data_IF_235385028981
#
_entry.id   IF_235385028981
#
_cell.length_a   1.000
_cell.length_b   1.000
_cell.length_c   1.000
_cell.angle_alpha   90.00
_cell.angle_beta   90.00
_cell.angle_gamma   90.00
#
_symmetry.space_group_name_H-M   'P 1'
#
loop_
_entity.id
_entity.type
_entity.pdbx_description
1 polymer ?
#
# COMPACT_ATOMS: atom_id res chain seq x y z
N UNK A 1 0.60 27.58 13.33
CA UNK A 1 1.80 26.71 13.88
C UNK A 1 1.23 25.53 14.37
N UNK A 2 1.49 24.41 14.84
CA UNK A 2 0.92 22.99 15.15
C UNK A 2 0.99 23.80 16.83
N UNK A 3 0.42 23.12 17.33
CA UNK A 3 0.21 23.24 19.44
C UNK A 3 0.13 21.52 19.61
N UNK A 4 1.30 21.12 20.07
CA UNK A 4 1.70 19.58 20.30
C UNK A 4 1.26 19.87 22.12
N UNK A 5 0.06 18.55 22.42
CA UNK A 5 -0.23 18.53 23.82
C UNK A 5 0.46 16.72 24.34
N UNK A 6 1.21 16.88 25.18
CA UNK A 6 1.47 15.32 25.59
C UNK A 6 3.17 15.13 26.20
N UNK A 7 3.23 14.08 26.32
CA UNK A 7 5.15 13.86 27.23
C UNK A 7 5.31 12.72 26.65
N UNK A 8 6.92 13.05 26.98
CA UNK A 8 7.84 11.70 26.72
C UNK A 8 8.28 11.90 25.24
N UNK A 9 8.83 10.34 24.69
CA UNK A 9 9.36 10.46 23.32
C UNK A 9 8.42 10.05 21.66
N UNK A 10 6.92 10.13 22.17
CA UNK A 10 6.47 10.13 21.06
C UNK A 10 5.77 11.72 20.89
N UNK A 11 5.75 12.11 21.66
CA UNK A 11 5.70 13.77 21.56
C UNK A 11 6.88 14.76 21.00
N UNK A 12 8.26 14.67 21.89
CA UNK A 12 9.32 14.71 21.00
C UNK A 12 9.59 14.41 19.46
N UNK A 13 9.54 13.01 19.11
CA UNK A 13 9.27 13.15 17.69
C UNK A 13 8.33 13.58 17.03
N UNK A 14 7.32 13.28 17.54
CA UNK A 14 6.33 14.30 16.41
C UNK A 14 6.60 15.36 16.60
N UNK A 15 6.85 16.25 17.38
CA UNK A 15 7.15 17.95 17.11
C UNK A 15 8.62 17.39 16.50
N UNK A 16 9.62 17.28 15.80
CA UNK A 16 10.48 16.88 15.35
C UNK A 16 10.12 16.29 13.86
N UNK A 17 9.42 16.14 13.70
CA UNK A 17 8.74 15.87 12.72
C UNK A 17 7.93 16.96 11.88
N UNK A 18 6.94 17.97 12.60
CA UNK A 18 5.95 18.36 12.25
C UNK A 18 7.30 20.01 12.32
N UNK A 19 7.91 20.29 13.32
CA UNK A 19 8.96 21.42 12.49
C UNK A 19 9.72 21.63 11.17
N UNK A 20 9.93 20.09 10.74
CA UNK A 20 10.40 20.71 9.66
C UNK A 20 9.50 21.07 8.26
N UNK A 21 8.22 21.19 8.60
CA UNK A 21 7.13 21.95 7.72
C UNK A 21 6.29 23.10 8.75
N UNK A 22 6.26 22.90 9.70
CA UNK A 22 5.57 24.52 10.26
C UNK A 22 6.18 24.76 11.94
N UNK A 23 6.23 25.81 11.80
CA UNK A 23 6.40 26.31 13.42
C UNK A 23 5.68 25.08 14.54
N UNK A 24 6.26 24.72 15.38
CA UNK A 24 5.50 23.95 16.12
C UNK A 24 5.52 24.54 17.77
N UNK A 25 4.85 24.45 18.35
CA UNK A 25 4.59 24.45 20.06
C UNK A 25 4.07 23.40 20.91
N UNK A 26 4.91 23.38 21.73
CA UNK A 26 4.59 21.85 22.74
C UNK A 26 4.44 22.82 23.78
N UNK A 27 3.45 21.63 24.42
CA UNK A 27 2.91 21.93 25.75
C UNK A 27 2.98 20.52 26.81
N UNK A 28 4.07 20.63 27.67
CA UNK A 28 3.87 19.36 28.55
C UNK A 28 4.64 19.48 29.67
N UNK A 29 4.38 18.61 30.78
CA UNK A 29 4.90 19.09 32.10
C UNK A 29 6.43 19.12 32.42
N UNK A 30 7.11 19.96 33.16
CA UNK A 30 8.33 19.98 33.82
C UNK A 30 8.92 18.89 33.85
N UNK A 31 8.37 18.13 34.54
CA UNK A 31 8.85 16.76 35.07
C UNK A 31 9.05 15.87 34.12
N UNK A 32 8.60 16.16 32.87
CA UNK A 32 8.87 15.16 31.39
C UNK A 32 9.26 15.58 30.65
N UNK A 33 9.82 16.56 30.54
CA UNK A 33 11.13 17.10 29.43
C UNK A 33 12.60 16.44 30.25
N UNK A 34 12.37 15.60 29.21
CA UNK A 34 13.76 14.74 29.10
C UNK A 34 14.93 16.45 28.32
N UNK A 35 15.99 16.28 28.73
CA UNK A 35 17.33 16.65 27.76
C UNK A 35 16.94 15.99 26.60
N UNK A 36 16.68 16.14 25.44
CA UNK A 36 16.19 15.80 24.41
C UNK A 36 16.32 16.94 23.22
N UNK A 37 17.12 16.59 23.05
CA UNK A 37 17.78 17.59 21.16
C UNK A 37 16.46 17.75 20.09
N UNK A 38 15.70 16.88 20.15
CA UNK A 38 14.55 16.73 19.27
C UNK A 38 13.38 17.77 19.35
N UNK A 39 13.35 18.40 20.65
CA UNK A 39 12.62 19.95 20.47
C UNK A 39 13.15 20.95 20.37
N UNK A 40 14.62 20.86 19.87
CA UNK A 40 15.54 22.07 19.79
C UNK A 40 14.69 22.70 18.56
N UNK A 41 14.52 24.10 18.53
CA UNK A 41 13.36 24.99 17.35
C UNK A 41 11.66 24.70 17.37
N UNK A 42 11.56 23.42 18.01
CA UNK A 42 10.09 24.32 18.95
C UNK A 42 9.99 25.25 19.87
N UNK A 43 8.39 25.89 19.64
CA UNK A 43 8.46 26.61 20.90
C UNK A 43 8.30 25.48 22.15
N UNK A 44 8.70 25.50 23.55
CA UNK A 44 8.15 25.11 24.12
C UNK A 44 7.79 25.39 26.06
N UNK A 45 6.48 24.94 26.45
CA UNK A 45 5.68 25.44 27.32
C UNK A 45 5.43 24.46 28.28
N UNK A 46 6.59 23.92 29.15
CA UNK A 46 6.95 23.48 30.42
C UNK A 46 5.99 23.58 31.29
N UNK A 47 4.75 23.13 31.74
CA UNK A 47 3.79 23.76 32.88
C UNK A 47 4.68 23.07 33.70
N UNK A 48 4.18 23.49 35.30
CA UNK A 48 4.88 22.71 36.30
C UNK A 48 3.65 22.12 37.13
N UNK A 49 2.82 21.78 36.46
CA UNK A 49 1.86 21.14 37.19
C UNK A 49 1.07 20.81 36.09
N UNK A 50 -0.39 19.70 36.02
CA UNK A 50 -1.03 20.25 35.24
C UNK A 50 -2.34 20.85 35.44
N UNK A 51 -2.58 22.14 34.11
CA UNK A 51 -3.81 23.21 34.15
C UNK A 51 -4.91 22.98 33.39
N UNK A 52 -5.56 23.95 33.72
CA UNK A 52 -6.78 23.88 32.64
C UNK A 52 -6.23 24.56 31.49
N UNK A 53 -7.51 24.30 30.01
CA UNK A 53 -6.54 24.92 29.16
C UNK A 53 -6.59 26.49 28.90
N UNK A 54 -7.02 27.46 29.35
CA UNK A 54 -7.20 28.88 29.40
C UNK A 54 -6.02 29.44 30.50
N UNK A 55 -5.80 28.70 31.16
CA UNK A 55 -4.33 28.94 32.05
C UNK A 55 -3.19 28.99 31.69
N UNK A 56 -3.15 27.42 30.38
CA UNK A 56 -2.03 27.43 29.56
C UNK A 56 -1.27 28.57 28.87
N UNK A 57 0.32 29.08 29.40
CA UNK A 57 0.59 30.40 28.24
C UNK A 57 0.02 30.16 27.05
N UNK A 58 -0.29 31.53 26.56
CA UNK A 58 -0.97 31.55 25.30
C UNK A 58 0.36 31.22 24.00
N UNK A 59 0.40 30.42 23.23
CA UNK A 59 1.55 30.33 22.52
C UNK A 59 1.72 31.87 21.97
N UNK A 60 3.17 32.09 20.87
CA UNK A 60 3.61 32.83 20.38
C UNK A 60 2.58 33.72 19.20
N UNK A 61 1.74 32.22 18.24
CA UNK A 61 1.25 32.32 16.81
C UNK A 61 -0.23 31.22 17.33
N UNK A 62 -1.34 31.79 16.86
CA UNK A 62 -1.92 31.19 16.66
C UNK A 62 -2.03 29.82 15.93
N UNK A 63 -2.73 28.59 17.12
CA UNK A 63 -2.25 27.28 15.87
C UNK A 63 -4.00 26.84 15.03
N UNK A 64 -2.84 26.47 14.32
CA UNK A 64 -3.25 25.74 12.88
C UNK A 64 -4.36 24.25 12.77
N UNK A 65 -3.88 23.85 13.75
CA UNK A 65 -4.23 22.40 14.26
C UNK A 65 -3.28 22.06 15.64
N UNK A 66 -4.43 21.31 16.30
CA UNK A 66 -3.76 20.95 18.14
C UNK A 66 -3.95 19.46 17.99
N UNK A 67 -2.65 18.86 18.43
CA UNK A 67 -2.85 17.54 18.25
C UNK A 67 -2.50 16.93 19.50
N UNK A 68 -3.46 16.26 20.67
CA UNK A 68 -3.26 15.97 21.53
C UNK A 68 -2.78 14.17 21.63
N UNK A 69 -1.22 13.95 22.33
CA UNK A 69 -0.83 12.53 22.62
C UNK A 69 -1.49 12.00 23.84
N UNK A 70 -1.18 12.86 24.35
CA UNK A 70 -1.69 12.46 26.08
C UNK A 70 -2.05 13.60 26.54
N UNK A 71 -3.29 13.63 27.15
CA UNK A 71 -3.60 14.49 28.00
C UNK A 71 -3.50 15.06 29.55
N UNK A 72 -2.30 14.36 29.92
CA UNK A 72 -2.25 14.29 31.33
C UNK A 72 -1.21 16.25 31.86
N UNK A 73 -1.27 16.49 30.66
CA UNK A 73 -0.35 18.03 30.99
C UNK A 73 -1.69 19.00 31.09
N UNK A 74 -3.03 18.83 30.77
CA UNK A 74 -4.25 19.32 31.19
C UNK A 74 -5.08 18.90 31.83
N UNK A 75 -5.85 19.85 32.85
CA UNK A 75 -6.74 19.47 33.76
C UNK A 75 -7.88 19.30 33.72
N UNK A 76 -8.55 19.46 32.28
CA UNK A 76 -9.82 19.68 32.05
C UNK A 76 -10.41 18.29 31.80
N UNK A 77 -11.49 18.42 32.61
CA UNK A 77 -12.54 16.66 32.54
C UNK A 77 -12.79 16.79 30.94
N UNK A 78 -13.19 17.84 30.00
CA UNK A 78 -13.80 17.64 28.78
C UNK A 78 -12.63 18.60 28.08
N UNK A 79 -11.61 17.71 27.39
CA UNK A 79 -10.35 18.53 27.02
C UNK A 79 -10.94 18.78 25.61
N UNK A 80 -11.43 18.00 24.90
CA UNK A 80 -11.74 18.61 23.32
C UNK A 80 -12.58 20.06 23.67
N UNK A 81 -13.69 19.78 24.40
CA UNK A 81 -14.26 20.93 24.49
C UNK A 81 -13.41 22.34 25.26
N UNK A 82 -13.06 22.39 25.79
CA UNK A 82 -11.87 23.55 26.75
C UNK A 82 -11.39 23.77 25.09
N UNK A 83 -10.44 22.86 24.56
CA UNK A 83 -9.75 23.40 23.27
C UNK A 83 -10.37 24.05 22.32
N UNK A 84 -11.46 23.75 21.90
CA UNK A 84 -12.26 23.87 20.87
C UNK A 84 -12.58 25.91 21.65
N UNK A 85 -13.03 25.62 22.66
CA UNK A 85 -13.58 26.80 23.26
C UNK A 85 -12.55 28.22 23.68
N UNK A 86 -11.18 27.61 23.36
CA UNK A 86 -10.11 28.38 23.47
C UNK A 86 -9.43 28.84 22.13
N UNK A 87 -9.73 27.82 21.40
CA UNK A 87 -9.10 28.09 20.17
C UNK A 87 -10.21 27.36 18.71
N UNK A 88 -11.72 28.24 18.72
CA UNK A 88 -12.75 27.71 17.78
C UNK A 88 -12.02 27.71 16.62
N UNK A 89 -12.55 26.73 16.18
CA UNK A 89 -12.71 26.28 14.66
C UNK A 89 -11.04 25.87 14.01
N UNK A 90 -10.17 25.16 15.10
CA UNK A 90 -8.89 24.56 14.62
C UNK A 90 -9.55 22.97 14.89
N UNK A 91 -8.51 22.22 13.53
CA UNK A 91 -8.82 20.94 14.10
C UNK A 91 -8.08 20.38 15.04
N UNK A 92 -8.67 19.47 15.74
CA UNK A 92 -8.20 18.95 16.55
C UNK A 92 -7.98 16.98 16.54
N UNK A 93 -6.45 16.82 16.70
CA UNK A 93 -6.15 15.59 16.74
C UNK A 93 -6.01 14.44 17.89
N UNK A 94 -6.52 13.70 18.60
CA UNK A 94 -6.60 13.40 19.74
C UNK A 94 -7.30 12.52 20.45
N UNK A 95 -7.82 12.97 22.01
CA UNK A 95 -8.82 12.12 22.63
C UNK A 95 -10.29 11.78 22.09
N UNK A 96 -11.04 11.02 22.30
CA UNK A 96 -12.26 10.97 21.85
C UNK A 96 -12.62 12.19 22.92
N UNK A 97 -13.72 12.99 21.81
CA UNK A 97 -14.79 14.02 21.94
C UNK A 97 -15.64 13.44 23.01
N UNK A 98 -16.02 13.82 24.50
CA UNK A 98 -17.37 13.36 25.16
C UNK A 98 -18.25 14.21 24.69
N UNK A 99 -19.23 13.70 24.15
CA UNK A 99 -20.05 13.94 23.95
C UNK A 99 -20.65 14.53 21.96
N UNK A 100 -21.66 15.76 21.50
CA UNK A 100 -21.50 15.41 20.62
C UNK A 100 -20.52 16.74 19.65
N UNK A 101 -19.27 16.85 20.15
CA UNK A 101 -18.38 17.93 19.43
C UNK A 101 -17.87 17.08 18.21
N UNK A 102 -18.26 18.05 17.11
CA UNK A 102 -18.42 17.66 15.53
C UNK A 102 -17.02 17.48 15.13
N UNK A 103 -16.07 17.93 15.80
CA UNK A 103 -14.71 18.31 15.15
C UNK A 103 -12.95 17.73 15.72
N UNK A 104 -13.44 16.13 16.10
CA UNK A 104 -12.14 15.99 16.34
C UNK A 104 -12.32 14.49 15.58
N UNK A 105 -10.46 14.68 14.85
CA UNK A 105 -10.43 13.21 14.61
C UNK A 105 -9.53 12.29 15.12
N UNK A 106 -10.33 11.31 15.97
CA UNK A 106 -9.67 10.26 17.55
C UNK A 106 -9.31 9.57 17.03
N UNK A 107 -7.74 10.00 18.02
CA UNK A 107 -6.79 9.54 18.30
C UNK A 107 -7.22 7.78 19.37
N UNK A 108 -7.60 6.91 18.70
CA UNK A 108 -7.50 5.65 19.31
C UNK A 108 -6.42 4.52 19.39
N UNK A 109 -5.87 3.91 20.65
CA UNK A 109 -4.32 3.41 21.04
C UNK A 109 -4.95 2.40 20.17
N UNK A 110 -6.18 1.25 20.37
CA UNK A 110 -6.48 0.05 19.92
C UNK A 110 -7.16 0.06 18.77
N UNK A 111 -6.78 1.23 17.81
CA UNK A 111 -7.44 1.21 16.58
C UNK A 111 -5.66 1.69 15.69
N UNK A 112 -5.28 2.54 16.61
CA UNK A 112 -3.40 2.27 15.92
C UNK A 112 -2.97 0.99 15.86
N UNK A 113 -3.18 0.45 17.10
CA UNK A 113 -2.30 -0.58 17.58
C UNK A 113 -3.03 -1.83 16.69
N UNK A 114 -4.26 -2.10 16.21
CA UNK A 114 -4.85 -2.63 15.24
C UNK A 114 -4.32 -2.65 14.00
N UNK A 115 -4.32 -1.34 13.45
CA UNK A 115 -3.89 -0.69 12.37
C UNK A 115 -2.85 -1.17 11.97
N UNK A 116 -1.47 -0.95 13.34
CA UNK A 116 -0.09 -1.53 12.95
C UNK A 116 -0.03 -3.15 12.92
N UNK A 117 -0.74 -3.77 13.46
CA UNK A 117 -0.76 -5.12 13.39
C UNK A 117 -1.21 -5.88 12.33
N UNK A 118 -2.62 -5.34 11.69
CA UNK A 118 -2.99 -5.69 10.37
C UNK A 118 -1.91 -5.36 9.73
N UNK A 119 -1.15 -4.48 8.94
CA UNK A 119 0.17 -3.93 8.44
C UNK A 119 1.06 -5.09 8.78
N UNK A 120 1.45 -5.56 9.90
CA UNK A 120 2.65 -6.02 9.87
C UNK A 120 2.23 -7.67 9.95
N UNK A 121 1.14 -8.20 9.88
CA UNK A 121 0.61 -9.27 9.48
C UNK A 121 0.84 -9.39 7.66
N UNK A 122 0.43 -8.44 6.82
CA UNK A 122 0.24 -8.45 5.47
C UNK A 122 1.78 -8.28 5.52
N UNK A 123 2.43 -7.68 5.64
CA UNK A 123 4.01 -7.81 5.60
C UNK A 123 4.52 -9.28 5.32
N UNK A 124 4.25 -10.08 6.21
CA UNK A 124 4.32 -11.42 6.30
C UNK A 124 3.96 -12.26 5.83
N UNK A 125 2.83 -12.09 5.84
CA UNK A 125 1.89 -13.05 4.50
C UNK A 125 2.52 -12.41 2.56
N UNK A 126 2.78 -11.79 2.56
CA UNK A 126 3.38 -10.85 1.55
C UNK A 126 4.49 -11.76 1.22
N UNK A 127 5.51 -11.63 2.24
CA UNK A 127 6.70 -12.44 2.22
C UNK A 127 6.56 -14.04 2.34
N UNK A 128 5.52 -14.49 2.74
CA UNK A 128 5.42 -16.03 2.96
C UNK A 128 4.87 -16.36 1.27
N UNK A 129 4.15 -15.58 0.89
CA UNK A 129 3.28 -15.99 -0.80
C UNK A 129 4.08 -15.70 -1.83
N UNK A 130 5.24 -14.73 -1.73
CA UNK A 130 6.73 -14.68 -2.28
C UNK A 130 7.23 -15.93 -2.47
N UNK A 131 7.29 -16.40 -1.16
CA UNK A 131 8.09 -17.72 -0.79
C UNK A 131 7.21 -19.10 -1.13
N UNK A 132 5.98 -19.22 -1.41
CA UNK A 132 5.54 -20.02 -1.94
C UNK A 132 5.12 -19.94 -3.36
N UNK A 133 5.20 -18.90 -3.62
CA UNK A 133 5.08 -18.67 -5.87
C UNK A 133 6.42 -19.35 -5.76
N UNK A 134 7.85 -18.85 -5.52
CA UNK A 134 8.86 -19.25 -5.40
C UNK A 134 9.07 -20.62 -5.68
N UNK A 135 8.64 -21.41 -4.36
CA UNK A 135 8.87 -23.00 -4.00
C UNK A 135 7.60 -23.65 -5.10
N UNK A 136 6.60 -22.86 -5.75
CA UNK A 136 5.79 -23.79 -6.88
C UNK A 136 6.96 -23.47 -8.08
N UNK A 137 7.35 -22.43 -8.56
CA UNK A 137 8.13 -22.53 -9.82
C UNK A 137 9.36 -23.23 -9.37
N UNK A 138 9.79 -23.51 -8.33
CA UNK A 138 11.32 -24.55 -8.05
C UNK A 138 10.87 -25.77 -8.26
N UNK A 139 9.65 -26.55 -7.99
CA UNK A 139 8.98 -27.36 -8.10
C UNK A 139 8.89 -28.13 -9.82
N UNK A 140 8.75 -27.13 -10.75
CA UNK A 140 9.05 -27.37 -11.70
C UNK A 140 10.15 -27.99 -12.64
N UNK A 141 10.39 -28.45 -13.52
CA UNK A 141 11.10 -29.54 -13.92
C UNK A 141 12.30 -28.11 -14.54
N UNK A 142 13.31 -28.12 -15.06
CA UNK A 142 14.08 -27.03 -15.82
C UNK A 142 13.43 -27.12 -17.51
N UNK A 143 13.32 -26.32 -17.99
CA UNK A 143 12.81 -25.85 -19.18
C UNK A 143 11.55 -26.31 -19.25
N UNK A 144 10.64 -26.35 -17.80
CA UNK A 144 8.85 -26.67 -17.96
C UNK A 144 8.37 -25.06 -18.86
N UNK A 145 7.12 -25.32 -19.51
CA UNK A 145 6.63 -24.42 -20.24
C UNK A 145 5.28 -23.43 -18.90
N UNK A 146 5.87 -22.11 -18.68
CA UNK A 146 4.65 -21.80 -18.37
C UNK A 146 3.70 -20.59 -19.06
N UNK A 147 2.56 -20.96 -18.54
CA UNK A 147 1.93 -19.91 -19.80
C UNK A 147 1.27 -18.95 -19.12
N UNK A 148 1.35 -17.54 -19.03
CA UNK A 148 1.35 -16.18 -18.29
C UNK A 148 0.03 -15.43 -19.18
N UNK A 149 -1.03 -15.64 -18.51
CA UNK A 149 -2.22 -15.17 -19.34
C UNK A 149 -2.39 -13.71 -18.73
N UNK A 150 -2.77 -12.78 -19.43
CA UNK A 150 -3.41 -11.39 -18.89
C UNK A 150 -4.66 -11.86 -19.35
N UNK A 151 -5.73 -10.41 -19.02
CA UNK A 151 -7.15 -10.13 -19.03
C UNK A 151 -7.32 -10.09 -20.62
N UNK A 152 -8.20 -10.05 -21.24
CA UNK A 152 -8.37 -9.55 -22.56
C UNK A 152 -8.48 -8.19 -22.75
N UNK A 153 -8.15 -7.48 -23.70
CA UNK A 153 -7.09 -6.43 -24.04
C UNK A 153 -6.56 -5.84 -23.41
N UNK A 154 -5.17 -6.40 -22.57
CA UNK A 154 -4.48 -6.34 -21.57
C UNK A 154 -4.00 -4.23 -21.43
N UNK A 155 -4.14 -4.41 -20.13
CA UNK A 155 -3.37 -2.48 -20.06
C UNK A 155 -2.33 -2.88 -19.45
N UNK A 156 -1.46 -1.94 -19.25
CA UNK A 156 -0.47 -1.69 -18.83
C UNK A 156 -0.04 -2.27 -17.24
N UNK A 157 -0.85 -2.24 -15.96
CA UNK A 157 -0.88 -3.20 -15.40
C UNK A 157 -1.03 -4.41 -15.67
N UNK A 158 -1.62 -5.28 -16.33
CA UNK A 158 -1.31 -6.22 -16.35
C UNK A 158 -0.44 -6.67 -17.56
N UNK A 159 -0.07 -6.15 -18.39
CA UNK A 159 1.45 -6.52 -19.13
C UNK A 159 2.62 -6.53 -18.27
N UNK A 160 3.06 -5.00 -17.55
CA UNK A 160 3.79 -5.22 -16.86
C UNK A 160 4.15 -6.61 -15.08
N UNK A 161 3.02 -7.17 -15.30
CA UNK A 161 2.77 -7.74 -14.17
C UNK A 161 2.67 -9.52 -14.99
N UNK A 162 2.47 -9.77 -15.91
CA UNK A 162 3.35 -10.54 -16.93
C UNK A 162 4.54 -10.86 -17.23
N UNK A 163 5.35 -9.19 -17.67
CA UNK A 163 6.86 -9.56 -17.45
C UNK A 163 7.12 -9.74 -16.48
N UNK A 164 6.74 -9.26 -15.45
CA UNK A 164 7.30 -9.62 -13.69
C UNK A 164 7.79 -11.01 -14.06
N UNK A 165 6.32 -11.77 -13.94
CA UNK A 165 6.43 -13.18 -13.89
C UNK A 165 7.11 -13.67 -14.64
N UNK A 166 7.41 -13.59 -16.21
CA UNK A 166 8.07 -14.01 -16.75
C UNK A 166 9.60 -14.20 -16.26
N UNK A 167 10.04 -13.03 -15.84
CA UNK A 167 11.35 -12.92 -15.44
C UNK A 167 11.73 -14.28 -14.02
N UNK A 168 10.60 -13.82 -13.32
CA UNK A 168 10.49 -14.97 -11.93
C UNK A 168 10.57 -16.08 -12.57
N UNK A 169 10.09 -16.53 -13.62
CA UNK A 169 10.09 -18.19 -14.25
C UNK A 169 11.28 -18.31 -14.60
N UNK A 170 11.93 -17.24 -15.90
CA UNK A 170 13.26 -17.55 -16.40
C UNK A 170 14.29 -17.81 -15.84
N UNK A 171 14.21 -16.89 -14.20
CA UNK A 171 15.50 -16.58 -13.32
C UNK A 171 15.46 -18.49 -12.62
N UNK A 172 14.66 -19.18 -12.47
CA UNK A 172 14.69 -20.78 -12.63
C UNK A 172 14.73 -21.22 -13.93
N UNK A 173 15.39 -20.96 -15.18
CA UNK A 173 15.47 -22.02 -15.84
C UNK A 173 14.44 -22.47 -16.27
N UNK A 174 13.43 -21.99 -16.45
CA UNK A 174 11.53 -22.53 -16.77
C UNK A 174 11.74 -21.27 -18.04
N UNK A 175 10.35 -21.60 -19.11
CA UNK A 175 10.42 -20.93 -20.06
C UNK A 175 8.77 -20.01 -20.20
N UNK A 176 8.75 -18.90 -19.75
CA UNK A 176 8.15 -17.95 -19.64
C UNK A 176 7.08 -17.07 -21.03
N UNK A 177 5.62 -17.75 -21.41
CA UNK A 177 5.71 -17.05 -22.92
C UNK A 177 4.07 -16.16 -21.98
N UNK A 178 3.92 -14.90 -22.33
CA UNK A 178 2.57 -14.09 -22.17
C UNK A 178 1.95 -14.42 -23.05
N UNK A 179 0.28 -14.48 -22.71
CA UNK A 179 -0.64 -15.14 -23.56
C UNK A 179 -2.00 -13.96 -23.18
N UNK A 180 -3.02 -13.34 -24.12
CA UNK A 180 -3.66 -12.48 -24.08
C UNK A 180 -4.93 -12.54 -25.28
N UNK A 181 -6.16 -12.48 -24.76
CA UNK A 181 -7.04 -12.24 -25.82
C UNK A 181 -7.32 -10.83 -26.17
N UNK A 182 -8.48 -10.73 -27.07
CA UNK A 182 -8.46 -9.25 -27.58
C UNK A 182 -7.25 -8.60 -28.19
N UNK A 183 -7.65 -7.01 -28.64
CA UNK A 183 -6.57 -6.26 -28.92
C UNK A 183 -5.98 -5.25 -28.06
N UNK A 184 -4.51 -4.96 -27.69
CA UNK A 184 -4.35 -4.18 -26.94
C UNK A 184 -4.40 -2.44 -28.44
N UNK A 185 -5.78 -2.41 -27.61
CA UNK A 185 -6.30 -1.17 -28.51
C UNK A 185 -5.80 -0.27 -28.51
N UNK A 186 -5.44 0.61 -27.01
CA UNK A 186 -4.96 1.80 -26.55
C UNK A 186 -3.44 2.36 -26.96
N UNK A 187 -3.24 3.05 -27.82
CA UNK A 187 -1.42 3.58 -28.41
C UNK A 187 -0.13 3.77 -27.36
N UNK A 188 -1.13 4.05 -26.00
CA UNK A 188 0.24 3.97 -24.83
C UNK A 188 0.59 2.54 -24.36
N UNK A 189 -0.61 1.59 -24.64
CA UNK A 189 -0.19 0.25 -24.08
C UNK A 189 0.21 -0.51 -25.49
N UNK A 190 0.23 -0.24 -26.67
CA UNK A 190 1.22 -0.82 -27.92
C UNK A 190 2.56 -0.19 -28.12
N UNK A 191 2.27 1.03 -27.42
CA UNK A 191 4.12 2.22 -27.37
C UNK A 191 4.92 1.40 -26.09
N UNK A 192 3.84 0.31 -24.87
CA UNK A 192 4.59 -0.14 -23.75
C UNK A 192 5.11 -1.43 -24.41
N UNK A 193 4.11 -1.92 -25.19
CA UNK A 193 5.18 -3.45 -25.84
C UNK A 193 5.84 -2.98 -26.66
N UNK A 194 5.89 -2.44 -27.49
CA UNK A 194 6.91 -1.83 -28.44
C UNK A 194 8.38 -1.77 -28.42
N UNK A 195 8.34 -0.53 -27.12
CA UNK A 195 8.80 0.32 -26.95
C UNK A 195 9.92 -0.39 -25.76
N UNK A 196 9.55 -1.39 -24.92
CA UNK A 196 9.70 -1.79 -23.44
C UNK A 196 10.18 -3.47 -24.43
N UNK A 197 10.01 -3.86 -25.69
CA UNK A 197 10.08 -5.25 -26.05
C UNK A 197 9.23 -6.55 -25.16
N UNK A 198 8.09 -6.18 -24.96
CA UNK A 198 7.69 -7.17 -23.92
C UNK A 198 7.16 -8.22 -25.68
N UNK A 199 7.19 -9.47 -25.41
CA UNK A 199 7.18 -10.76 -25.97
C UNK A 199 5.31 -11.14 -25.66
N UNK A 200 4.59 -10.42 -26.47
CA UNK A 200 3.13 -11.22 -25.87
C UNK A 200 2.43 -11.95 -27.21
N UNK A 201 1.60 -12.61 -27.03
CA UNK A 201 1.10 -13.55 -28.01
C UNK A 201 -0.43 -13.51 -28.02
N UNK A 202 -0.83 -13.04 -28.71
CA UNK A 202 -2.10 -12.73 -29.27
C UNK A 202 -3.29 -13.93 -29.13
N UNK A 203 -4.15 -14.95 -28.37
CA UNK A 203 -4.96 -15.65 -28.74
C UNK A 203 -6.56 -15.59 -29.47
N UNK A 204 -6.73 -15.98 -30.24
CA UNK A 204 -8.09 -15.51 -31.02
C UNK A 204 -9.09 -16.71 -31.01
N UNK A 205 -8.65 -17.94 -31.48
CA UNK A 205 -9.57 -19.35 -31.56
C UNK A 205 -9.18 -19.94 -30.37
N UNK A 206 -10.58 -20.72 -30.27
CA UNK A 206 -10.18 -21.63 -28.99
C UNK A 206 -9.18 -23.10 -28.87
N UNK A 207 -8.94 -23.06 -30.55
CA UNK A 207 -8.23 -24.09 -30.46
C UNK A 207 -6.72 -23.98 -30.62
N UNK A 208 -6.35 -22.25 -30.15
CA UNK A 208 -4.88 -22.28 -30.21
C UNK A 208 -4.72 -22.14 -28.26
N UNK A 209 -6.08 -21.84 -27.91
CA UNK A 209 -6.17 -21.89 -26.10
C UNK A 209 -5.79 -23.30 -25.74
N UNK A 210 -6.55 -24.24 -26.73
CA UNK A 210 -6.56 -25.60 -26.18
C UNK A 210 -5.21 -25.82 -26.48
N UNK A 211 -4.15 -26.09 -27.15
CA UNK A 211 -3.10 -26.29 -27.47
C UNK A 211 -2.00 -25.52 -26.51
N UNK A 212 -2.03 -23.94 -26.16
CA UNK A 212 -1.11 -23.44 -25.50
C UNK A 212 -1.23 -24.23 -23.69
N UNK A 213 -2.65 -24.68 -23.57
CA UNK A 213 -3.31 -25.34 -22.29
C UNK A 213 -2.56 -26.68 -22.13
N UNK A 214 -2.53 -27.31 -23.16
CA UNK A 214 -2.00 -28.48 -23.44
C UNK A 214 -0.58 -29.06 -23.53
N UNK A 215 0.35 -28.04 -23.85
CA UNK A 215 1.62 -27.68 -23.86
C UNK A 215 2.18 -27.09 -22.82
N UNK A 216 1.21 -26.60 -21.21
CA UNK A 216 2.13 -25.38 -20.31
C UNK A 216 1.97 -27.08 -19.47
N UNK A 217 3.39 -26.71 -18.76
CA UNK A 217 3.57 -27.61 -17.47
C UNK A 217 2.82 -26.84 -16.13
N UNK A 218 2.72 -25.30 -16.37
CA UNK A 218 2.11 -24.42 -15.19
C UNK A 218 1.18 -23.24 -16.16
N UNK A 219 -0.06 -23.06 -15.61
CA UNK A 219 -0.47 -21.42 -16.11
C UNK A 219 -0.31 -20.68 -14.77
N UNK A 220 -0.27 -19.44 -14.90
CA UNK A 220 -0.44 -18.26 -14.46
C UNK A 220 -1.49 -17.33 -14.84
N UNK A 221 -2.45 -16.96 -14.14
CA UNK A 221 -3.33 -15.55 -14.19
C UNK A 221 -2.57 -14.84 -13.40
N UNK A 222 -2.42 -13.23 -14.38
CA UNK A 222 -2.10 -12.55 -13.68
C UNK A 222 -3.08 -11.13 -13.90
N UNK A 223 -3.83 -10.22 -13.01
CA UNK A 223 -4.56 -9.32 -13.20
C UNK A 223 -6.41 -9.39 -13.45
N UNK A 224 -5.95 -11.46 -12.89
CA UNK A 224 -7.62 -11.23 -12.97
C UNK A 224 -7.56 -12.42 -11.94
N UNK A 225 -8.87 -13.36 -11.62
CA UNK A 225 -8.57 -14.24 -10.97
C UNK A 225 -9.88 -14.92 -11.30
N UNK A 226 -10.96 -14.48 -12.19
CA UNK A 226 -11.93 -15.27 -12.88
C UNK A 226 -11.78 -15.97 -14.16
N UNK A 227 -11.52 -16.89 -14.31
CA UNK A 227 -11.59 -17.89 -15.85
C UNK A 227 -12.76 -17.36 -17.24
N UNK A 228 -12.20 -17.08 -18.14
CA UNK A 228 -13.63 -16.97 -18.90
C UNK A 228 -14.76 -15.40 -18.66
N UNK A 229 -14.33 -14.89 -17.54
CA UNK A 229 -15.05 -13.70 -17.57
C UNK A 229 -14.67 -12.33 -18.36
N UNK A 230 -13.21 -11.81 -18.46
CA UNK A 230 -12.69 -11.20 -19.19
C UNK A 230 -11.27 -11.33 -19.54
N UNK A 231 -11.14 -12.26 -20.63
CA UNK A 231 -10.19 -13.11 -20.39
C UNK A 231 -9.92 -14.83 -21.45
N UNK A 232 -9.87 -15.12 -22.12
CA UNK A 232 -9.50 -16.25 -22.74
C UNK A 232 -9.63 -17.32 -22.29
N UNK A 233 -9.41 -17.75 -21.36
CA UNK A 233 -9.59 -18.70 -20.40
C UNK A 233 -10.86 -19.64 -20.13
N UNK A 234 -10.92 -20.81 -20.44
CA UNK A 234 -12.08 -21.65 -20.23
C UNK A 234 -12.57 -21.26 -18.90
N UNK A 235 -13.84 -21.28 -18.80
CA UNK A 235 -14.84 -20.90 -17.65
C UNK A 235 -14.75 -21.88 -16.57
N UNK A 236 -14.24 -23.23 -16.75
CA UNK A 236 -13.56 -24.43 -15.91
C UNK A 236 -12.33 -24.69 -15.60
N UNK A 237 -11.44 -23.62 -16.20
CA UNK A 237 -10.21 -23.60 -15.99
C UNK A 237 -9.66 -23.40 -14.54
N UNK A 238 -8.77 -24.18 -13.97
CA UNK A 238 -8.40 -23.80 -13.08
C UNK A 238 -6.62 -23.50 -12.77
N UNK A 239 -6.51 -22.07 -12.95
CA UNK A 239 -4.70 -22.12 -13.48
C UNK A 239 -4.16 -22.45 -12.22
N UNK A 240 -2.57 -22.90 -11.86
CA UNK A 240 -2.11 -22.87 -11.37
C UNK A 240 -1.42 -21.69 -10.48
N UNK A 241 -1.43 -21.03 -10.86
CA UNK A 241 -1.24 -19.50 -10.05
C UNK A 241 -2.38 -18.37 -10.46
N UNK A 242 -2.54 -17.89 -9.82
CA UNK A 242 -3.12 -16.45 -9.80
C UNK A 242 -2.64 -15.13 -8.72
N UNK A 243 -2.06 -14.17 -9.34
CA UNK A 243 -1.70 -13.14 -8.97
C UNK A 243 -2.82 -12.03 -9.39
N UNK A 244 -3.31 -11.30 -8.39
CA UNK A 244 -4.54 -9.91 -8.43
C UNK A 244 -4.41 -9.27 -7.23
N UNK A 245 -5.21 -8.21 -7.85
CA UNK A 245 -5.81 -6.96 -6.53
C UNK A 245 -7.24 -6.63 -6.44
N UNK A 246 -8.15 -7.21 -7.81
CA UNK A 246 -8.98 -6.81 -7.43
C UNK A 246 -10.33 -7.41 -5.92
N UNK A 247 -11.24 -7.18 -5.77
CA UNK A 247 -11.73 -7.55 -4.54
C UNK A 247 -11.91 -8.77 -4.85
N UNK A 248 -12.22 -9.70 -4.63
CA UNK A 248 -12.96 -11.23 -4.30
C UNK A 248 -13.72 -11.42 -3.40
N UNK A 249 -15.13 -12.09 -3.78
CA UNK A 249 -15.54 -12.42 -2.50
C UNK A 249 -15.31 -13.82 -1.75
N UNK A 250 -14.86 -15.13 -2.66
CA UNK A 250 -13.94 -15.83 -1.72
C UNK A 250 -12.96 -16.13 -2.60
N UNK A 251 -11.27 -16.60 -1.96
CA UNK A 251 -10.42 -17.25 -2.55
C UNK A 251 -10.75 -17.75 -3.35
N UNK A 252 -10.01 -17.79 -4.61
CA UNK A 252 -9.97 -18.13 -6.21
C UNK A 252 -9.51 -19.64 -6.26
N UNK A 253 -9.92 -20.44 -6.28
CA UNK A 253 -9.14 -21.97 -6.82
C UNK A 253 -7.92 -21.86 -7.53
N UNK A 254 -6.87 -21.89 -7.25
CA UNK A 254 -5.32 -22.19 -7.71
C UNK A 254 -4.51 -22.88 -6.62
N UNK A 255 -3.54 -23.88 -7.32
CA UNK A 255 -2.59 -23.66 -6.65
C UNK A 255 -1.40 -22.95 -5.40
N UNK A 256 -1.62 -21.99 -5.75
CA UNK A 256 -1.22 -20.47 -5.29
C UNK A 256 -2.08 -19.48 -5.81
N UNK A 257 -2.55 -18.93 -4.92
CA UNK A 257 -3.42 -17.59 -4.99
C UNK A 257 -3.12 -16.95 -4.44
N UNK A 258 -2.26 -15.81 -4.81
CA UNK A 258 -2.02 -14.23 -4.21
C UNK A 258 -2.74 -12.98 -4.52
N UNK A 259 -4.27 -13.00 -3.83
CA UNK A 259 -4.99 -11.56 -4.15
C UNK A 259 -5.21 -11.22 -2.68
N UNK A 260 -4.13 -9.71 -3.17
CA UNK A 260 -4.63 -8.65 -2.55
C UNK A 260 -4.90 -7.44 -2.77
N UNK A 261 -6.14 -7.11 -2.13
CA UNK A 261 -6.83 -6.04 -2.76
C UNK A 261 -6.26 -4.64 -1.94
N UNK A 262 -5.72 -4.47 -1.39
CA UNK A 262 -5.01 -3.45 -0.16
C UNK A 262 -3.71 -3.02 -1.43
N UNK A 263 -3.68 -3.57 -2.26
CA UNK A 263 -2.71 -2.94 -3.40
C UNK A 263 -3.90 -2.15 -4.64
N UNK A 264 -3.24 -0.93 -4.91
CA UNK A 264 -3.59 -0.10 -6.13
C UNK A 264 -3.89 -0.57 -6.95
N UNK A 265 -3.14 -1.74 -7.89
CA UNK A 265 -2.65 -2.59 -9.17
C UNK A 265 -1.75 -3.74 -8.45
N UNK A 266 -1.80 -4.70 -9.34
CA UNK A 266 -1.20 -6.01 -9.79
C UNK A 266 0.46 -5.64 -9.60
N UNK A 267 0.73 -5.15 -10.86
CA UNK A 267 2.13 -3.97 -10.85
C UNK A 267 2.81 -3.97 -9.81
N UNK A 268 2.11 -3.39 -8.22
CA UNK A 268 2.32 -2.81 -7.24
C UNK A 268 2.60 -4.53 -5.96
N UNK A 269 1.75 -5.36 -6.25
CA UNK A 269 1.47 -6.35 -5.70
C UNK A 269 3.23 -7.25 -6.43
N UNK A 270 3.30 -7.58 -7.64
CA UNK A 270 4.30 -8.56 -7.87
C UNK A 270 5.98 -7.42 -8.18
N UNK A 271 5.69 -5.88 -8.23
CA UNK A 271 7.13 -5.39 -7.63
C UNK A 271 7.20 -5.84 -6.02
N UNK A 272 6.48 -6.08 -4.92
CA UNK A 272 6.56 -6.31 -3.86
C UNK A 272 7.07 -7.56 -3.54
N UNK A 273 6.27 -8.54 -4.72
CA UNK A 273 7.39 -10.08 -4.96
C UNK A 273 8.36 -10.47 -5.29
N UNK A 274 8.61 -9.98 -6.50
CA UNK A 274 10.42 -9.33 -6.55
C UNK A 274 11.17 -8.68 -5.73
N UNK A 275 10.61 -7.92 -5.16
CA UNK A 275 11.23 -7.40 -3.78
C UNK A 275 11.60 -8.40 -2.85
N UNK A 276 10.70 -9.11 -2.03
CA UNK A 276 10.80 -10.08 -1.14
C UNK A 276 11.62 -11.11 -1.89
N UNK A 277 11.47 -11.39 -3.15
CA UNK A 277 12.27 -12.67 -3.66
C UNK A 277 14.38 -12.06 -4.02
N UNK A 278 14.40 -11.07 -3.56
CA UNK A 278 15.76 -10.29 -4.22
C UNK A 278 16.04 -10.37 -5.65
N UNK A 279 14.83 -10.37 -6.17
CA UNK A 279 14.46 -10.46 -7.66
C UNK A 279 15.23 -9.40 -8.53
N UNK A 280 16.25 -9.25 -9.91
CA UNK A 280 16.15 -8.06 -10.42
C UNK A 280 15.38 -7.69 -11.23
N UNK A 281 15.20 -6.33 -11.03
CA UNK A 281 14.27 -5.53 -11.86
C UNK A 281 14.98 -4.54 -12.51
N UNK A 282 15.65 -5.21 -13.65
CA UNK A 282 16.16 -4.20 -14.53
C UNK A 282 15.12 -3.01 -15.27
N UNK A 283 16.03 -2.23 -16.15
CA UNK A 283 15.42 -0.76 -16.37
C UNK A 283 14.38 -0.94 -17.06
N UNK A 284 14.11 -1.96 -18.10
CA UNK A 284 12.65 -2.62 -18.79
C UNK A 284 11.50 -2.66 -17.92
N UNK A 285 11.79 -3.73 -17.07
CA UNK A 285 11.05 -4.05 -16.18
C UNK A 285 10.45 -3.05 -14.99
N UNK A 286 11.23 -2.46 -14.10
CA UNK A 286 10.56 -1.19 -13.25
C UNK A 286 10.14 -0.06 -14.14
N UNK A 287 10.55 0.34 -15.51
CA UNK A 287 9.39 1.35 -16.47
C UNK A 287 8.41 0.44 -16.67
N UNK A 288 7.99 -0.71 -17.01
CA UNK A 288 7.05 -1.39 -17.31
C UNK A 288 5.94 -1.11 -15.78
N UNK A 289 6.68 -1.48 -14.41
CA UNK A 289 5.82 -1.86 -12.92
C UNK A 289 5.39 -0.27 -13.02
N UNK A 290 6.51 0.33 -12.72
CA UNK A 290 6.04 1.89 -12.84
C UNK A 290 5.11 2.52 -13.86
N UNK A 291 5.01 2.25 -15.03
CA UNK A 291 4.03 2.55 -16.02
C UNK A 291 2.59 1.51 -15.61
N UNK A 292 2.06 0.86 -15.25
CA UNK A 292 1.26 -0.01 -14.68
C UNK A 292 0.81 0.26 -13.16
N UNK A 293 1.42 0.64 -12.38
CA UNK A 293 1.33 1.30 -11.31
C UNK A 293 0.73 2.98 -11.47
N UNK A 294 1.19 3.62 -12.46
CA UNK A 294 0.90 4.29 -12.59
C UNK A 294 -0.41 4.83 -13.08
N UNK A 295 -1.09 3.76 -14.10
CA UNK A 295 -2.04 3.49 -15.02
C UNK A 295 -3.04 3.62 -13.83
N UNK A 296 -3.39 2.48 -12.84
CA UNK A 296 -4.25 1.84 -12.32
C UNK A 296 -4.48 3.03 -10.90
N UNK A 297 -3.16 3.64 -10.64
CA UNK A 297 -4.01 4.83 -9.83
C UNK A 297 -3.91 6.13 -10.22
N UNK A 298 -4.10 6.31 -11.74
CA UNK A 298 -4.59 7.34 -11.98
C UNK A 298 -3.50 8.15 -12.20
N UNK A 299 -2.25 8.34 -11.74
CA UNK A 299 -1.25 8.80 -11.43
C UNK A 299 -1.24 9.23 -10.19
N UNK A 300 -1.40 8.46 -9.33
CA UNK A 300 -1.65 8.38 -7.67
C UNK A 300 -2.78 9.49 -7.11
N UNK A 301 -3.88 9.40 -7.75
CA UNK A 301 -5.08 9.91 -7.72
C UNK A 301 -6.06 8.98 -6.88
N UNK A 302 -6.07 7.74 -7.29
CA UNK A 302 -7.04 6.95 -7.09
C UNK A 302 -6.16 5.63 -6.10
N UNK A 303 -6.78 5.50 -4.97
CA UNK A 303 -6.69 3.91 -4.47
C UNK A 303 -5.07 4.17 -3.50
N UNK A 304 -3.98 5.29 -3.54
CA UNK A 304 -2.48 5.13 -3.37
C UNK A 304 -2.86 5.19 -1.39
N UNK A 305 -2.21 3.93 -0.46
CA UNK A 305 -1.40 3.80 0.53
C UNK A 305 -0.46 4.45 0.33
N UNK A 306 0.17 5.46 1.66
CA UNK A 306 1.38 5.34 2.14
C UNK A 306 1.63 4.29 2.66
N UNK A 307 3.26 3.00 2.29
CA UNK A 307 3.39 2.48 2.63
C UNK A 307 3.12 1.91 4.59
#
# INVERSE_FOLDING_TARGET
MYLLIGAGDPLARLASWCMRSRPTCVVTLASSLEANDLLDGCDVVALPQPMPVDEVPTPARHPSLIVVLDPTPIADAHLVAALNARWPSVPIVGPEPEGEADVADPLRPQDLLLSAAKDRVRAQERHTGASVLDAHFAGLGEGSNVAIFCHDNPDPDALASALAVQRLVERRGLVGRIYHGGLIEHHQNRAMVQLLGIEVTRLIMGWEIADVLAAADAVVAVDFHQPGANNVLPVDHVPNVILDHHAVGDLPAADVAIVHPEFSATSSLVASIMTALDAEMDAVLATALAFGIRTDTLGFTRGVSPS
#
